data_IF_426217155023
#
_entry.id   IF_426217155023
#
_cell.length_a   1.000
_cell.length_b   1.000
_cell.length_c   1.000
_cell.angle_alpha   90.00
_cell.angle_beta   90.00
_cell.angle_gamma   90.00
#
_symmetry.space_group_name_H-M   'P 1'
#
loop_
_entity.id
_entity.type
_entity.pdbx_description
1 polymer ?
#
# COMPACT_ATOMS: atom_id res chain seq x y z
N UNK A 1 -41.42 21.30 -42.87
CA UNK A 1 -41.03 22.56 -41.62
C UNK A 1 -39.62 21.98 -42.59
N UNK A 2 -39.01 22.87 -42.93
CA UNK A 2 -37.59 22.68 -43.78
C UNK A 2 -36.40 23.60 -42.19
N UNK A 3 -35.58 22.34 -41.52
CA UNK A 3 -35.15 23.10 -40.48
C UNK A 3 -33.99 23.10 -41.50
N UNK A 4 -33.86 24.93 -41.00
CA UNK A 4 -32.56 25.44 -41.45
C UNK A 4 -31.00 24.87 -41.41
N UNK A 5 -29.97 24.69 -42.75
CA UNK A 5 -28.68 24.28 -42.57
C UNK A 5 -27.94 24.60 -41.14
N UNK A 6 -28.07 25.89 -40.65
CA UNK A 6 -27.64 26.47 -39.95
C UNK A 6 -27.88 25.94 -38.53
N UNK A 7 -28.80 25.73 -38.18
CA UNK A 7 -30.05 25.10 -37.10
C UNK A 7 -29.29 23.70 -36.70
N UNK A 8 -29.35 22.96 -37.53
CA UNK A 8 -28.77 21.45 -37.98
C UNK A 8 -26.97 21.55 -37.69
N UNK A 9 -26.33 22.43 -37.66
CA UNK A 9 -24.83 22.54 -37.70
C UNK A 9 -24.97 22.60 -36.32
N UNK A 10 -25.61 23.47 -35.82
CA UNK A 10 -25.25 24.10 -34.28
C UNK A 10 -25.86 22.59 -33.54
N UNK A 11 -26.77 22.09 -33.69
CA UNK A 11 -27.35 21.03 -32.87
C UNK A 11 -26.47 19.93 -32.97
N UNK A 12 -25.80 19.47 -33.81
CA UNK A 12 -24.71 18.54 -34.10
C UNK A 12 -23.34 18.61 -33.22
N UNK A 13 -23.09 20.12 -33.38
CA UNK A 13 -21.70 20.64 -32.35
C UNK A 13 -22.06 20.32 -31.24
N UNK A 14 -22.97 20.43 -30.64
CA UNK A 14 -23.94 20.27 -29.09
C UNK A 14 -23.59 18.73 -28.69
N UNK A 15 -24.36 18.31 -29.67
CA UNK A 15 -24.73 16.70 -29.56
C UNK A 15 -22.98 15.65 -29.42
N UNK A 16 -22.36 16.64 -30.25
CA UNK A 16 -20.91 16.01 -30.60
C UNK A 16 -20.02 15.98 -29.22
N UNK A 17 -20.03 17.19 -28.67
CA UNK A 17 -19.68 17.80 -27.39
C UNK A 17 -20.18 17.29 -26.37
N UNK A 18 -21.05 16.79 -26.25
CA UNK A 18 -21.60 16.05 -25.33
C UNK A 18 -21.34 14.97 -25.13
N UNK A 19 -21.61 14.14 -26.46
CA UNK A 19 -20.72 12.98 -26.75
C UNK A 19 -19.01 12.49 -26.14
N UNK A 20 -18.53 13.55 -26.62
CA UNK A 20 -16.99 13.73 -26.49
C UNK A 20 -16.80 13.52 -24.99
N UNK A 21 -17.51 14.32 -24.34
CA UNK A 21 -17.48 14.83 -22.23
C UNK A 21 -17.94 13.31 -21.46
N UNK A 22 -19.24 12.26 -22.53
CA UNK A 22 -19.17 11.08 -21.69
C UNK A 22 -18.19 10.26 -21.90
N UNK A 23 -17.44 10.29 -23.21
CA UNK A 23 -16.52 9.29 -23.88
C UNK A 23 -15.18 9.51 -22.98
N UNK A 24 -14.69 10.75 -22.74
CA UNK A 24 -13.71 11.20 -21.88
C UNK A 24 -13.90 10.84 -20.33
N UNK A 25 -15.18 10.80 -19.78
CA UNK A 25 -15.54 10.52 -17.84
C UNK A 25 -15.61 8.75 -18.09
N UNK A 26 -15.42 8.38 -19.65
CA UNK A 26 -15.32 6.44 -19.23
C UNK A 26 -14.04 6.68 -19.11
N UNK A 27 -13.47 7.03 -19.91
CA UNK A 27 -11.99 6.83 -20.17
C UNK A 27 -11.02 7.25 -19.20
N UNK A 28 -11.45 8.08 -18.39
CA UNK A 28 -10.45 8.46 -16.81
C UNK A 28 -11.20 7.58 -16.13
N UNK A 29 -12.28 7.56 -16.17
CA UNK A 29 -13.10 6.51 -14.69
C UNK A 29 -12.51 5.09 -14.83
N UNK A 30 -12.27 4.75 -16.19
CA UNK A 30 -11.81 3.38 -16.40
C UNK A 30 -9.91 3.59 -15.72
N UNK A 31 -9.35 4.76 -16.25
CA UNK A 31 -8.05 4.76 -16.02
C UNK A 31 -7.59 4.94 -14.54
N UNK A 32 -8.83 5.49 -13.77
CA UNK A 32 -8.76 5.83 -12.43
C UNK A 32 -8.76 4.15 -11.71
N UNK A 33 -9.71 3.72 -12.56
CA UNK A 33 -10.05 2.40 -11.51
C UNK A 33 -9.00 1.40 -12.36
N UNK A 34 -7.74 1.71 -12.84
CA UNK A 34 -6.71 0.91 -13.54
C UNK A 34 -5.70 0.43 -11.70
N UNK A 35 -5.86 -0.14 -11.20
CA UNK A 35 -4.43 -0.55 -10.09
C UNK A 35 -2.98 0.10 -10.98
N UNK A 36 -2.47 1.29 -10.39
CA UNK A 36 -1.39 1.47 -11.13
C UNK A 36 -0.10 0.47 -11.20
N UNK A 37 -0.24 -0.61 -12.11
CA UNK A 37 0.74 -1.92 -12.49
C UNK A 37 2.29 -1.83 -12.81
N UNK A 38 2.49 -0.31 -12.19
CA UNK A 38 3.89 0.37 -12.62
C UNK A 38 4.85 1.08 -11.50
N UNK A 39 4.30 0.96 -10.35
CA UNK A 39 5.37 1.30 -9.47
C UNK A 39 5.67 -0.19 -8.78
N UNK A 40 6.90 -0.83 -8.93
CA UNK A 40 7.49 -1.45 -7.96
C UNK A 40 6.96 -1.92 -6.66
N UNK A 41 6.41 -2.53 -6.12
CA UNK A 41 5.90 -2.92 -4.96
C UNK A 41 7.17 -3.59 -4.17
N UNK A 42 8.07 -2.81 -2.85
CA UNK A 42 8.57 -4.38 -2.19
C UNK A 42 8.03 -5.47 -2.21
N UNK A 43 9.23 -6.37 -2.58
CA UNK A 43 8.39 -7.59 -2.11
C UNK A 43 9.19 -8.08 -0.06
N UNK A 44 8.53 -8.74 0.06
CA UNK A 44 8.44 -8.97 1.96
C UNK A 44 10.31 -8.97 2.06
N UNK A 45 11.54 -9.52 1.17
CA UNK A 45 12.46 -9.61 1.80
C UNK A 45 12.97 -8.45 1.63
N UNK A 46 12.36 -7.55 0.66
CA UNK A 46 13.32 -5.82 0.80
C UNK A 46 12.90 -5.14 1.73
N UNK A 47 11.49 -5.36 2.22
CA UNK A 47 10.93 -5.30 3.58
C UNK A 47 11.70 -5.10 4.66
N UNK A 48 11.65 -6.64 4.79
CA UNK A 48 12.55 -7.08 5.97
C UNK A 48 14.27 -6.74 5.80
N UNK A 49 14.96 -6.53 4.61
CA UNK A 49 16.11 -5.62 4.35
C UNK A 49 16.09 -4.55 5.75
N UNK A 50 15.07 -3.43 4.72
CA UNK A 50 14.51 -2.01 5.69
C UNK A 50 14.76 -2.10 7.54
N UNK A 51 13.95 -3.27 7.71
CA UNK A 51 13.83 -3.49 9.46
C UNK A 51 15.20 -3.84 9.60
N UNK A 52 15.96 -4.33 9.30
CA UNK A 52 17.58 -4.89 9.07
C UNK A 52 18.27 -3.50 9.46
N UNK A 53 17.86 -2.66 8.82
CA UNK A 53 18.82 -1.61 8.50
C UNK A 53 17.99 -0.76 9.75
N UNK A 54 16.56 -0.60 9.76
CA UNK A 54 16.35 1.00 10.43
C UNK A 54 15.90 0.76 12.42
N UNK A 55 16.16 -0.69 12.34
CA UNK A 55 15.65 -0.97 13.77
C UNK A 55 16.73 -2.01 14.05
N UNK A 56 17.51 -2.61 13.57
CA UNK A 56 18.47 -3.77 14.15
C UNK A 56 20.05 -3.32 13.81
N UNK A 57 19.94 -1.95 13.17
CA UNK A 57 21.41 -1.34 12.92
C UNK A 57 22.21 -1.69 12.09
N UNK A 58 21.89 -2.60 11.07
CA UNK A 58 22.67 -2.98 10.31
C UNK A 58 23.31 -2.61 9.44
N UNK A 59 24.59 -2.33 9.02
CA UNK A 59 25.17 -1.38 8.18
C UNK A 59 24.77 -2.05 6.26
N UNK A 60 24.91 -1.04 5.64
CA UNK A 60 24.60 -1.30 4.39
C UNK A 60 25.78 -2.23 3.82
N UNK A 61 27.09 -2.17 4.17
CA UNK A 61 28.16 -3.21 3.98
C UNK A 61 27.55 -4.29 4.13
N UNK A 62 27.20 -4.87 5.50
CA UNK A 62 26.69 -6.11 5.69
C UNK A 62 25.43 -6.29 4.94
N UNK A 63 24.20 -5.70 4.75
CA UNK A 63 23.25 -5.88 3.46
C UNK A 63 23.39 -6.03 2.15
N UNK A 64 24.61 -5.49 1.98
CA UNK A 64 24.88 -6.08 0.47
C UNK A 64 25.10 -7.51 0.50
N UNK A 65 25.64 -7.91 1.53
CA UNK A 65 26.16 -9.31 1.47
C UNK A 65 25.65 -10.86 1.59
N UNK A 66 23.95 -9.96 1.94
CA UNK A 66 22.92 -10.82 2.49
C UNK A 66 22.02 -11.15 1.53
N UNK A 67 22.00 -12.58 0.81
CA UNK A 67 21.09 -12.81 -0.11
C UNK A 67 19.64 -13.40 0.24
N UNK A 68 18.71 -13.21 -0.76
CA UNK A 68 17.18 -14.02 -0.40
C UNK A 68 17.14 -15.23 0.15
N UNK A 69 18.34 -16.04 -0.66
CA UNK A 69 18.37 -17.70 0.11
C UNK A 69 18.92 -17.59 1.73
N UNK A 70 19.67 -16.16 2.04
CA UNK A 70 20.03 -15.85 3.89
C UNK A 70 18.63 -15.51 4.91
N UNK A 71 17.70 -14.88 4.21
CA UNK A 71 16.66 -14.41 4.17
C UNK A 71 15.45 -15.50 4.87
N UNK A 72 15.37 -16.78 4.10
CA UNK A 72 14.62 -17.76 4.11
C UNK A 72 14.51 -18.45 5.45
N UNK A 73 13.16 -18.76 6.00
CA UNK A 73 12.77 -18.71 7.13
C UNK A 73 13.11 -17.73 8.29
N UNK A 74 13.67 -16.48 8.18
CA UNK A 74 13.93 -15.90 9.44
C UNK A 74 12.75 -15.06 9.65
N UNK A 75 11.94 -14.96 8.69
CA UNK A 75 10.81 -13.74 9.00
C UNK A 75 9.33 -14.41 8.31
N UNK A 76 8.03 -14.24 8.71
CA UNK A 76 6.92 -14.23 8.11
C UNK A 76 6.47 -13.45 7.43
N UNK A 77 5.55 -13.20 6.13
CA UNK A 77 5.13 -11.57 5.66
C UNK A 77 3.72 -11.89 5.21
N UNK A 78 3.15 -10.94 5.84
CA UNK A 78 1.81 -10.82 4.75
C UNK A 78 1.40 -9.22 4.51
N UNK A 79 0.59 -9.54 3.31
CA UNK A 79 0.16 -8.16 2.55
C UNK A 79 -1.18 -7.63 3.41
N UNK A 80 -0.96 -6.58 3.96
CA UNK A 80 -2.29 -5.78 4.71
C UNK A 80 -2.36 -4.34 4.04
N UNK A 81 -3.37 -4.14 4.59
CA UNK A 81 -3.64 -2.13 5.06
C UNK A 81 -3.68 -2.15 6.25
N UNK A 82 -3.28 -0.99 6.02
CA UNK A 82 -3.20 -0.33 7.72
C UNK A 82 -4.21 1.35 7.90
N UNK A 83 -4.97 1.50 8.23
CA UNK A 83 -5.61 2.79 8.06
C UNK A 83 -4.96 3.65 9.16
N UNK A 84 -5.39 5.19 8.87
CA UNK A 84 -5.03 5.85 9.90
C UNK A 84 -5.38 6.02 11.48
N UNK A 85 -6.53 5.32 11.55
CA UNK A 85 -6.83 4.61 13.24
C UNK A 85 -5.81 3.42 13.49
N UNK A 86 -5.15 3.24 12.56
CA UNK A 86 -4.30 1.57 13.34
C UNK A 86 -4.88 0.49 12.85
N UNK A 87 -6.05 0.26 12.52
CA UNK A 87 -6.44 -0.71 12.34
C UNK A 87 -6.09 -1.38 11.00
N UNK A 88 -5.98 -2.61 10.75
CA UNK A 88 -5.19 -3.99 10.11
C UNK A 88 -6.27 -4.39 8.97
N UNK A 89 -6.07 -4.59 8.21
CA UNK A 89 -7.20 -5.26 7.21
C UNK A 89 -5.88 -6.19 6.44
N UNK A 90 -6.30 -7.49 6.24
CA UNK A 90 -6.11 -8.61 5.42
C UNK A 90 -6.17 -7.58 3.51
N UNK A 91 -4.90 -7.82 2.68
CA UNK A 91 -5.11 -7.09 1.65
C UNK A 91 -4.20 -8.12 0.74
N UNK A 92 -5.35 -8.48 -0.82
CA UNK A 92 -4.24 -8.84 -1.49
C UNK A 92 -3.45 -7.82 -2.47
N UNK A 93 -1.93 -8.84 -2.87
CA UNK A 93 -1.18 -7.54 -3.34
C UNK A 93 -1.12 -7.14 -4.58
N UNK A 94 -1.99 -7.70 -5.63
CA UNK A 94 -2.26 -8.20 -6.58
C UNK A 94 -3.57 -6.66 -6.88
N UNK A 95 -4.91 -7.11 -6.08
CA UNK A 95 -6.15 -6.43 -6.57
C UNK A 95 -6.00 -5.72 -5.41
N UNK A 96 -5.69 -5.24 -4.44
CA UNK A 96 -5.89 -4.35 -3.11
C UNK A 96 -6.82 -4.35 -2.73
N UNK A 97 -7.74 -6.03 -2.84
CA UNK A 97 -9.38 -6.22 -2.27
C UNK A 97 -8.87 -6.70 -0.82
N UNK A 98 -10.47 -6.34 0.22
CA UNK A 98 -10.16 -6.26 1.20
C UNK A 98 -10.74 -7.11 1.96
N UNK A 99 -9.61 -8.17 2.60
CA UNK A 99 -10.15 -9.43 3.76
C UNK A 99 -10.57 -8.96 4.60
N UNK A 100 -10.62 -9.87 5.78
CA UNK A 100 -10.91 -9.91 7.12
C UNK A 100 -10.20 -8.93 7.84
N UNK A 101 -10.41 -8.28 8.86
CA UNK A 101 -9.31 -7.33 10.18
C UNK A 101 -8.51 -8.00 10.69
N UNK A 102 -7.03 -8.57 10.88
CA UNK A 102 -6.26 -8.74 11.42
C UNK A 102 -5.98 -7.94 12.71
N UNK A 103 -6.53 -6.94 13.53
CA UNK A 103 -5.95 -6.47 14.25
C UNK A 103 -5.71 -4.79 14.32
N UNK A 104 -5.12 -4.63 15.40
CA UNK A 104 -4.89 -2.78 15.45
C UNK A 104 -3.27 -2.88 15.80
N UNK A 105 -2.36 -1.62 15.23
CA UNK A 105 -1.89 -0.95 15.64
C UNK A 105 -1.18 -0.08 16.40
N UNK A 106 -0.64 0.80 16.76
CA UNK A 106 -0.37 2.23 17.25
C UNK A 106 -0.79 3.03 15.91
N UNK A 107 -1.27 4.62 16.30
CA UNK A 107 -1.40 4.93 15.37
C UNK A 107 -0.40 5.38 14.15
N UNK A 108 -0.42 4.76 12.60
CA UNK A 108 0.89 5.16 12.15
C UNK A 108 1.31 6.43 12.23
N UNK A 109 2.66 6.62 12.01
CA UNK A 109 3.16 7.92 11.89
C UNK A 109 3.09 8.95 10.49
N UNK A 110 2.84 8.42 9.22
CA UNK A 110 1.56 9.35 8.46
C UNK A 110 0.49 9.19 8.56
N UNK A 111 -0.55 10.24 8.91
CA UNK A 111 -2.00 10.29 8.30
C UNK A 111 -1.95 9.55 7.13
N UNK A 112 -2.76 8.48 7.30
CA UNK A 112 -3.36 8.22 5.77
C UNK A 112 -3.62 6.75 5.90
N UNK A 113 -3.70 5.90 4.76
CA UNK A 113 -4.03 4.55 4.12
C UNK A 113 -2.99 3.76 3.82
N UNK A 114 -2.32 2.77 4.57
CA UNK A 114 -0.90 2.72 3.81
C UNK A 114 -1.00 0.99 3.64
N UNK A 115 -0.88 0.65 2.33
CA UNK A 115 -0.34 -0.90 2.10
C UNK A 115 0.89 -1.44 1.72
N UNK A 116 1.30 -2.45 2.40
CA UNK A 116 2.38 -3.14 2.91
C UNK A 116 2.38 -3.97 3.45
N UNK A 117 3.46 -4.46 3.98
CA UNK A 117 3.68 -5.69 4.80
C UNK A 117 3.84 -5.90 6.15
N UNK A 118 3.06 -6.68 6.90
CA UNK A 118 2.89 -7.20 8.26
C UNK A 118 4.52 -8.40 8.20
N UNK A 119 5.63 -8.13 8.52
CA UNK A 119 6.72 -8.64 9.01
C UNK A 119 6.77 -9.04 10.38
N UNK A 120 6.84 -10.53 10.99
CA UNK A 120 6.96 -10.91 12.24
C UNK A 120 8.50 -11.24 11.80
N UNK A 121 9.49 -10.84 12.80
CA UNK A 121 10.55 -11.23 13.07
C UNK A 121 11.04 -11.09 14.27
N UNK A 122 11.78 -12.13 14.51
CA UNK A 122 12.02 -11.83 16.25
C UNK A 122 11.02 -11.93 17.22
N UNK A 123 9.55 -12.52 17.05
CA UNK A 123 8.37 -12.52 17.90
C UNK A 123 7.83 -10.85 17.65
N UNK A 124 7.79 -10.16 16.87
CA UNK A 124 8.15 -8.19 16.62
C UNK A 124 7.39 -8.72 15.72
N UNK A 125 6.16 -7.48 15.52
CA UNK A 125 5.65 -7.29 14.20
C UNK A 125 6.21 -5.53 13.71
N UNK A 126 6.40 -5.71 12.55
CA UNK A 126 6.53 -4.73 11.60
C UNK A 126 5.51 -4.49 10.41
N UNK A 127 5.68 -3.09 10.08
CA UNK A 127 5.03 -2.45 9.37
C UNK A 127 5.37 -1.99 8.66
N UNK A 128 5.32 -2.15 7.26
CA UNK A 128 6.25 -1.07 5.97
C UNK A 128 5.78 -1.26 4.96
N UNK A 129 5.58 0.09 4.60
CA UNK A 129 5.10 0.39 3.34
C UNK A 129 5.76 0.50 2.07
N UNK A 130 4.78 -0.84 1.93
CA UNK A 130 5.27 -1.55 -0.15
C UNK A 130 5.44 -0.25 -1.30
N UNK A 131 5.00 0.57 -1.14
CA UNK A 131 5.38 2.06 -2.04
C UNK A 131 6.69 3.06 -1.82
N UNK A 132 6.91 3.40 -0.33
CA UNK A 132 7.78 4.27 0.04
C UNK A 132 8.87 3.73 0.54
N UNK A 133 8.73 2.17 1.10
CA UNK A 133 10.03 1.78 2.23
C UNK A 133 10.06 2.15 3.50
N UNK A 134 8.93 3.34 3.78
CA UNK A 134 8.71 3.88 5.42
C UNK A 134 8.48 3.01 6.04
N UNK A 135 8.38 2.95 7.42
CA UNK A 135 7.92 1.88 8.36
C UNK A 135 6.49 2.66 8.68
N UNK A 136 5.55 2.14 8.71
CA UNK A 136 4.03 2.48 8.93
C UNK A 136 3.72 3.18 10.43
N UNK A 137 4.20 2.43 11.44
CA UNK A 137 3.98 2.14 12.67
C UNK A 137 5.55 1.58 13.26
N UNK A 138 5.63 1.94 14.56
CA UNK A 138 6.32 1.46 15.49
C UNK A 138 6.17 0.32 15.75
N UNK A 139 6.78 -0.77 16.34
CA UNK A 139 6.40 -2.03 16.71
C UNK A 139 5.81 -1.66 17.80
N UNK A 140 4.57 -2.44 18.75
CA UNK A 140 4.59 -2.07 20.24
C UNK A 140 5.59 -2.92 20.77
N UNK A 141 6.23 -2.34 21.50
CA UNK A 141 7.01 -3.08 22.05
C UNK A 141 6.05 -3.45 23.66
N UNK A 142 5.93 -4.93 23.77
CA UNK A 142 4.99 -5.63 24.49
C UNK A 142 6.39 -5.82 25.60
N UNK A 143 6.10 -4.64 26.76
CA UNK A 143 6.62 -4.41 27.88
C UNK A 143 6.31 -5.92 28.49
N UNK A 144 7.09 -7.15 28.35
CA UNK A 144 7.09 -8.45 29.63
C UNK A 144 7.66 -8.41 30.58
N UNK A 145 8.28 -6.98 31.11
CA UNK A 145 9.41 -7.24 32.17
C UNK A 145 8.54 -5.78 32.76
N UNK A 146 7.16 -6.21 33.93
CA UNK A 146 7.40 -5.19 35.15
C UNK A 146 6.05 -5.63 36.10
N UNK A 147 6.56 -7.18 36.30
CA UNK A 147 6.06 -8.26 37.37
C UNK A 147 6.89 -8.90 37.88
N UNK A 148 8.25 -8.81 38.32
CA UNK A 148 8.79 -9.45 38.88
C UNK A 148 9.99 -8.23 39.94
N UNK A 149 9.33 -7.95 40.94
CA UNK A 149 9.97 -7.32 42.12
C UNK A 149 8.85 -6.35 42.09
N UNK A 150 7.85 -6.89 43.42
CA UNK A 150 7.64 -5.70 44.73
C UNK A 150 6.59 -7.13 45.59
#
# INVERSE_FOLDING_TARGET
>A
MKLDLAHNKVIFIILLSIGFTLAMYWVLSYSISQPNSTSGRLIPEEAYIIILHDVFNHSLDQLRNITFEDLDGKFTSKYVMVKADGTIHQADQETHELGKILGNTVEPLTGGIHYGWEIMANDTKYYIDSTSGQMISYPEIFNQNQNSNS
#
